data_IF_849158270240
#
_entry.id   IF_849158270240
#
_cell.length_a   1.000
_cell.length_b   1.000
_cell.length_c   1.000
_cell.angle_alpha   90.00
_cell.angle_beta   90.00
_cell.angle_gamma   90.00
#
_symmetry.space_group_name_H-M   'P 1'
#
loop_
_entity.id
_entity.type
_entity.pdbx_description
1 polymer ?
#
# COMPACT_ATOMS: atom_id res chain seq x y z
N UNK A 1 -5.18 -44.67 -33.44
CA UNK A 1 -4.16 -43.45 -33.05
C UNK A 1 -5.34 -42.31 -32.66
N UNK A 2 -6.14 -42.07 -33.20
CA UNK A 2 -7.01 -40.74 -32.60
C UNK A 2 -7.40 -41.04 -31.39
N UNK A 3 -8.44 -42.28 -30.41
CA UNK A 3 -8.59 -42.75 -29.40
C UNK A 3 -7.87 -42.45 -28.24
N UNK A 4 -6.29 -42.14 -28.56
CA UNK A 4 -5.35 -42.21 -27.59
C UNK A 4 -5.26 -40.72 -27.18
N UNK A 5 -4.76 -39.78 -28.19
CA UNK A 5 -5.05 -38.53 -28.25
C UNK A 5 -6.07 -37.54 -27.17
N UNK A 6 -7.04 -38.05 -27.75
CA UNK A 6 -8.20 -37.55 -26.54
C UNK A 6 -8.39 -38.09 -25.53
N UNK A 7 -8.14 -38.99 -25.29
CA UNK A 7 -7.64 -39.45 -23.86
C UNK A 7 -6.62 -38.88 -23.06
N UNK A 8 -5.33 -38.38 -23.66
CA UNK A 8 -4.62 -37.55 -22.79
C UNK A 8 -4.82 -36.55 -22.74
N UNK A 9 -5.44 -35.53 -23.66
CA UNK A 9 -5.93 -34.45 -23.21
C UNK A 9 -7.46 -34.31 -22.46
N UNK A 10 -8.01 -35.01 -22.48
CA UNK A 10 -8.77 -35.03 -20.99
C UNK A 10 -7.78 -35.40 -19.77
N UNK A 11 -6.75 -36.20 -19.60
CA UNK A 11 -6.07 -36.15 -18.53
C UNK A 11 -5.53 -34.33 -18.16
N UNK A 12 -5.25 -33.76 -18.72
CA UNK A 12 -4.30 -32.72 -18.64
C UNK A 12 -5.13 -31.61 -17.95
N UNK A 13 -6.48 -31.68 -18.55
CA UNK A 13 -7.95 -30.54 -17.93
C UNK A 13 -7.95 -31.06 -16.49
N UNK A 14 -7.72 -32.55 -15.90
CA UNK A 14 -8.68 -32.49 -14.95
C UNK A 14 -7.05 -32.29 -13.78
N UNK A 15 -5.76 -32.02 -13.85
CA UNK A 15 -5.01 -31.24 -12.81
C UNK A 15 -5.19 -29.77 -12.76
N UNK A 16 -5.90 -28.88 -13.50
CA UNK A 16 -5.75 -27.61 -13.35
C UNK A 16 -6.63 -27.00 -12.51
N UNK A 17 -7.58 -27.99 -11.55
CA UNK A 17 -8.58 -27.64 -10.47
C UNK A 17 -8.22 -27.30 -8.94
N UNK A 18 -7.02 -27.66 -8.87
CA UNK A 18 -7.20 -28.03 -7.62
C UNK A 18 -5.89 -26.62 -6.91
N UNK A 19 -6.10 -25.63 -7.45
CA UNK A 19 -5.50 -24.54 -6.57
C UNK A 19 -6.47 -23.40 -6.32
N UNK A 20 -7.83 -23.14 -5.66
CA UNK A 20 -7.78 -22.43 -5.58
C UNK A 20 -9.32 -22.33 -4.38
N UNK A 21 -8.39 -22.43 -3.14
CA UNK A 21 -8.92 -22.46 -1.79
C UNK A 21 -8.40 -22.40 -0.74
N UNK A 22 -7.96 -21.35 -0.27
CA UNK A 22 -7.21 -21.07 0.86
C UNK A 22 -7.46 -19.58 1.35
N UNK A 23 -8.88 -19.99 2.52
CA UNK A 23 -8.71 -18.91 3.19
C UNK A 23 -7.99 -19.14 4.27
N UNK A 24 -6.90 -18.01 4.19
CA UNK A 24 -6.44 -17.66 5.36
C UNK A 24 -7.18 -16.83 6.23
N UNK A 25 -7.59 -17.26 7.37
CA UNK A 25 -7.36 -16.29 8.58
C UNK A 25 -6.48 -16.26 9.01
N UNK A 26 -5.45 -15.68 8.92
CA UNK A 26 -4.21 -15.38 9.74
C UNK A 26 -4.12 -13.84 10.10
N UNK A 27 -4.12 -14.23 11.44
CA UNK A 27 -3.75 -13.22 12.45
C UNK A 27 -2.48 -12.36 11.85
N UNK A 28 -2.39 -11.41 12.35
CA UNK A 28 -1.32 -10.49 12.80
C UNK A 28 -0.26 -10.54 12.85
N UNK A 29 0.78 -10.79 11.73
CA UNK A 29 2.45 -10.52 12.22
C UNK A 29 2.36 -9.54 10.73
N UNK A 30 2.90 -8.54 11.38
CA UNK A 30 2.77 -7.31 10.84
C UNK A 30 4.44 -7.35 9.82
N UNK A 31 5.33 -8.26 10.03
CA UNK A 31 6.75 -7.97 9.53
C UNK A 31 6.81 -8.85 8.66
N UNK A 32 6.11 -9.88 7.47
CA UNK A 32 7.08 -10.95 7.09
C UNK A 32 6.76 -10.58 5.41
N UNK A 33 5.64 -9.73 5.47
CA UNK A 33 4.37 -9.43 4.43
C UNK A 33 4.86 -8.24 3.59
N UNK A 34 5.25 -7.32 4.67
CA UNK A 34 5.38 -5.73 4.03
C UNK A 34 6.38 -5.13 2.90
N UNK A 35 7.68 -6.20 2.67
CA UNK A 35 8.42 -6.02 1.81
C UNK A 35 8.37 -6.38 -0.03
N UNK A 36 7.44 -6.98 0.04
CA UNK A 36 6.32 -7.57 -1.33
C UNK A 36 5.59 -6.66 -1.96
N UNK A 37 4.90 -6.06 -0.81
CA UNK A 37 3.94 -5.13 -0.68
C UNK A 37 4.66 -3.65 -1.60
N UNK A 38 3.35 -3.04 -2.66
CA UNK A 38 3.87 -1.74 -3.43
C UNK A 38 3.22 -1.24 -2.75
N UNK A 39 4.40 0.17 -2.73
CA UNK A 39 3.69 1.41 -1.74
C UNK A 39 3.87 3.05 -2.84
N UNK A 40 2.57 3.40 -2.40
CA UNK A 40 2.48 4.60 -3.16
C UNK A 40 3.16 5.99 -2.04
N UNK A 41 3.72 6.80 -2.56
CA UNK A 41 4.50 7.98 -1.66
C UNK A 41 4.39 9.21 -2.63
N UNK A 42 4.83 9.80 -2.02
CA UNK A 42 5.13 11.40 -2.44
C UNK A 42 6.43 11.56 -2.93
N UNK A 43 6.76 12.00 -3.94
CA UNK A 43 7.86 12.06 -4.75
C UNK A 43 8.59 13.40 -3.95
N UNK A 44 10.02 13.14 -3.46
CA UNK A 44 11.02 13.59 -2.62
C UNK A 44 10.45 13.84 -1.12
N UNK A 45 9.65 12.78 -0.42
CA UNK A 45 9.25 13.46 0.79
C UNK A 45 9.67 12.10 1.27
N UNK A 46 10.06 12.71 2.90
CA UNK A 46 10.54 11.92 3.37
C UNK A 46 9.85 10.51 4.49
N UNK A 47 8.79 10.30 3.91
CA UNK A 47 8.17 8.76 3.46
C UNK A 47 8.82 8.01 1.89
N UNK A 48 9.21 8.75 0.80
CA UNK A 48 9.90 7.97 0.48
C UNK A 48 11.43 8.05 0.58
N UNK A 49 11.90 8.59 1.29
CA UNK A 49 13.08 8.04 1.85
C UNK A 49 13.06 7.44 2.72
N UNK A 50 12.33 6.88 3.82
CA UNK A 50 11.98 6.20 4.95
C UNK A 50 11.59 5.03 3.90
N UNK A 51 11.01 4.77 3.03
CA UNK A 51 10.47 3.35 2.01
C UNK A 51 11.21 2.97 1.19
N UNK A 52 12.48 3.56 0.83
CA UNK A 52 13.69 3.31 -0.01
C UNK A 52 14.63 2.51 1.25
N UNK A 53 14.71 3.01 1.86
CA UNK A 53 16.14 2.61 3.53
C UNK A 53 15.21 1.20 3.77
N UNK A 54 13.99 1.34 3.96
CA UNK A 54 13.44 -0.04 4.45
C UNK A 54 13.43 -1.07 3.14
N UNK A 55 14.03 -1.06 1.68
CA UNK A 55 13.81 -1.79 0.67
C UNK A 55 12.16 -1.50 0.63
N UNK A 56 11.46 -1.10 0.61
CA UNK A 56 9.90 -1.10 -0.28
C UNK A 56 9.78 -0.99 -1.32
N UNK A 57 9.15 -1.63 -2.20
CA UNK A 57 8.93 -0.84 -3.44
C UNK A 57 7.66 -0.03 -3.72
N UNK A 58 8.10 1.03 -3.97
CA UNK A 58 7.40 2.44 -4.26
C UNK A 58 6.96 2.81 -5.29
N UNK A 59 5.67 3.48 -5.58
CA UNK A 59 5.73 4.15 -6.64
C UNK A 59 5.13 5.61 -6.72
N UNK A 60 6.29 6.35 -6.50
CA UNK A 60 6.05 8.08 -6.59
C UNK A 60 5.18 8.70 -7.46
N UNK A 61 4.38 9.49 -6.40
CA UNK A 61 3.51 10.65 -7.00
C UNK A 61 3.62 11.55 -6.46
N UNK A 62 3.05 12.66 -7.04
CA UNK A 62 3.11 14.19 -7.43
C UNK A 62 2.78 14.46 -5.59
N UNK A 63 1.55 14.54 -4.88
CA UNK A 63 0.87 14.42 -3.59
C UNK A 63 0.31 13.44 -2.86
N UNK A 64 0.75 13.93 -1.42
CA UNK A 64 0.36 12.32 -0.36
C UNK A 64 -1.68 12.03 -0.95
N UNK A 65 -2.19 12.91 -1.10
CA UNK A 65 -4.00 12.56 -2.11
C UNK A 65 -3.67 11.67 -2.77
N UNK A 66 -2.61 12.05 -4.17
CA UNK A 66 -2.63 10.91 -4.91
C UNK A 66 -1.92 9.65 -4.65
N UNK A 67 -1.32 9.10 -3.78
CA UNK A 67 -0.90 8.10 -2.75
C UNK A 67 -2.02 7.50 -2.54
N UNK A 68 -2.86 8.42 -2.05
CA UNK A 68 -4.27 7.32 -1.31
C UNK A 68 -5.03 7.37 -2.19
N UNK A 69 -5.17 7.90 -3.54
CA UNK A 69 -6.21 7.47 -4.81
C UNK A 69 -5.64 6.35 -5.67
N UNK A 70 -4.09 6.39 -5.09
CA UNK A 70 -3.70 4.75 -5.92
C UNK A 70 -3.96 3.96 -4.89
N UNK A 71 -3.76 3.35 -3.45
CA UNK A 71 -4.04 2.51 -2.89
C UNK A 71 -6.00 2.67 -2.98
N UNK A 72 -6.63 3.80 -2.27
CA UNK A 72 -8.07 3.05 -2.60
C UNK A 72 -8.42 2.45 -4.18
N UNK A 73 -7.74 2.71 -5.30
CA UNK A 73 -7.76 2.29 -6.38
C UNK A 73 -7.45 1.04 -7.09
N UNK A 74 -6.66 0.59 -6.03
CA UNK A 74 -5.89 -0.53 -5.65
C UNK A 74 -4.94 -1.31 -6.70
N UNK A 75 -4.42 0.21 -7.21
CA UNK A 75 -3.12 0.53 -8.44
C UNK A 75 -2.08 0.07 -7.75
N UNK A 76 -1.40 0.75 -6.10
CA UNK A 76 -1.03 0.21 -4.97
C UNK A 76 -1.39 0.01 -3.99
N UNK A 77 -0.59 -1.17 -2.90
CA UNK A 77 -0.98 -1.89 -1.87
C UNK A 77 -1.61 -1.30 -0.87
N UNK A 78 -0.67 -0.25 -0.27
CA UNK A 78 -0.85 0.88 1.11
C UNK A 78 0.12 2.23 0.13
N UNK A 79 -1.13 3.27 0.87
CA UNK A 79 0.24 4.55 0.84
C UNK A 79 0.84 4.86 2.25
N UNK A 80 1.93 5.50 1.75
CA UNK A 80 2.83 6.10 3.01
C UNK A 80 2.84 7.43 3.18
N UNK A 81 2.05 8.23 4.22
CA UNK A 81 1.20 9.63 4.29
C UNK A 81 1.83 10.06 5.58
N UNK A 82 1.83 11.14 5.54
CA UNK A 82 1.78 11.86 6.99
C UNK A 82 0.45 11.33 7.72
N UNK A 83 0.44 10.98 9.21
CA UNK A 83 -0.19 10.73 9.97
C UNK A 83 -1.68 12.06 9.99
N UNK A 84 -1.16 12.92 10.05
CA UNK A 84 -2.17 14.14 10.21
C UNK A 84 -3.18 14.15 9.28
N UNK A 85 -2.45 14.25 7.74
CA UNK A 85 -3.40 13.97 6.73
C UNK A 85 -4.37 12.63 6.33
N UNK A 86 -3.74 11.72 7.13
CA UNK A 86 -4.40 10.41 6.94
C UNK A 86 -5.76 10.41 8.17
N UNK A 87 -5.34 11.22 9.13
CA UNK A 87 -6.40 11.01 10.13
C UNK A 87 -7.59 12.16 9.76
N UNK A 88 -7.36 13.50 8.99
CA UNK A 88 -8.23 13.56 7.99
C UNK A 88 -9.19 13.49 7.10
N UNK A 89 -8.13 12.65 5.97
CA UNK A 89 -8.92 11.65 4.98
C UNK A 89 -9.22 10.10 4.86
N UNK A 90 -9.12 9.39 5.49
CA UNK A 90 -8.89 8.29 5.81
C UNK A 90 -10.03 8.02 7.06
N UNK A 91 -10.71 6.80 6.89
CA UNK A 91 -11.38 6.77 7.65
C UNK A 91 -13.29 6.66 7.76
N UNK A 92 -13.88 6.19 8.36
CA UNK A 92 -15.62 6.36 8.30
C UNK A 92 -15.81 8.08 7.92
N UNK A 93 -16.67 8.55 7.20
CA UNK A 93 -17.11 9.80 6.94
C UNK A 93 -16.17 10.58 6.48
N UNK A 94 -15.08 9.92 5.70
CA UNK A 94 -13.72 10.84 5.33
C UNK A 94 -13.71 10.46 3.69
N UNK A 95 -13.33 11.47 2.80
CA UNK A 95 -12.72 10.68 1.39
C UNK A 95 -12.30 9.32 1.57
N UNK A 96 -11.80 8.69 2.25
CA UNK A 96 -11.37 7.16 2.06
C UNK A 96 -11.82 6.52 2.87
N UNK A 97 -13.18 6.32 2.97
CA UNK A 97 -14.27 5.45 3.86
C UNK A 97 -13.58 4.19 4.01
N UNK A 98 -12.79 3.30 3.07
CA UNK A 98 -12.54 2.25 2.59
C UNK A 98 -11.15 1.98 2.89
N UNK A 99 -10.55 2.52 3.35
CA UNK A 99 -8.71 2.76 3.80
C UNK A 99 -9.02 2.32 5.22
N UNK A 100 -7.83 2.14 6.19
CA UNK A 100 -7.46 1.97 7.12
C UNK A 100 -5.81 2.38 7.48
N UNK A 101 -5.32 3.50 8.35
CA UNK A 101 -4.45 3.20 9.02
C UNK A 101 -4.28 2.59 9.94
N UNK A 102 -2.76 1.90 9.66
CA UNK A 102 -2.13 0.68 10.50
C UNK A 102 -1.19 1.48 11.24
N UNK A 103 -0.79 0.75 12.51
CA UNK A 103 -0.22 0.94 13.45
C UNK A 103 1.38 1.19 13.25
N UNK A 104 1.68 1.14 12.19
CA UNK A 104 3.18 0.94 11.64
C UNK A 104 4.11 2.55 11.47
N UNK A 105 4.36 2.81 12.09
CA UNK A 105 4.90 4.24 11.69
C UNK A 105 6.41 3.97 11.20
N UNK A 106 6.95 4.51 9.83
CA UNK A 106 8.19 4.32 9.51
C UNK A 106 9.01 5.46 10.09
N UNK A 107 8.44 6.73 10.21
CA UNK A 107 9.47 7.44 10.88
C UNK A 107 8.83 8.87 12.32
N UNK A 108 9.61 9.77 12.59
CA UNK A 108 9.22 10.10 13.10
C UNK A 108 9.59 12.11 13.06
N UNK A 109 8.18 12.95 12.58
CA UNK A 109 9.13 14.38 11.93
C UNK A 109 9.08 15.37 13.11
N UNK A 110 9.24 16.62 13.48
CA UNK A 110 8.92 17.50 13.78
C UNK A 110 8.45 18.57 13.01
N UNK A 111 7.14 19.02 13.08
CA UNK A 111 6.74 20.05 12.25
C UNK A 111 6.74 21.69 12.82
N UNK A 112 6.93 22.82 12.22
CA UNK A 112 7.27 23.91 12.28
C UNK A 112 6.35 25.06 11.52
N UNK A 113 6.07 25.90 12.23
CA UNK A 113 5.63 26.90 11.18
C UNK A 113 6.70 28.11 11.31
N UNK A 114 7.37 27.98 9.88
CA UNK A 114 8.13 29.05 9.05
C UNK A 114 7.23 31.00 9.01
N UNK A 115 7.89 31.73 9.79
CA UNK A 115 7.09 32.90 9.84
C UNK A 115 8.32 33.59 9.36
N UNK A 116 7.86 34.97 8.33
CA UNK A 116 8.97 35.88 7.80
C UNK A 116 9.58 36.59 8.96
N UNK A 117 11.07 36.85 8.78
CA UNK A 117 11.77 37.68 9.65
C UNK A 117 11.26 38.90 9.99
N UNK A 118 11.02 39.62 11.55
CA UNK A 118 10.31 40.27 12.16
C UNK A 118 8.73 40.86 11.80
N UNK A 119 7.79 39.70 11.58
CA UNK A 119 6.73 39.57 12.00
C UNK A 119 6.26 39.38 13.02
N UNK A 120 5.24 39.55 13.81
CA UNK A 120 4.98 39.71 15.11
C UNK A 120 3.85 38.34 15.20
N UNK A 121 3.84 37.47 14.70
CA UNK A 121 3.26 35.92 14.45
C UNK A 121 4.55 34.99 15.15
N UNK A 122 6.00 35.28 15.21
CA UNK A 122 7.01 34.59 15.99
C UNK A 122 7.31 34.49 17.44
#
# INVERSE_FOLDING_TARGET
MKKFVAMLLALVMTLSLAACGQKNDTKDDANSDTKELTYAVEAGSADEAAAAEKGFKTVSVDTQAKALMEADAGTADAAIIDLLMAGAMVGENTSYPNLKVTDQKLTSELYGIGCRKGSDLA
#
